data_IF_169535963732
#
_entry.id   IF_169535963732
#
_cell.length_a   1.000
_cell.length_b   1.000
_cell.length_c   1.000
_cell.angle_alpha   90.00
_cell.angle_beta   90.00
_cell.angle_gamma   90.00
#
_symmetry.space_group_name_H-M   'P 1'
#
loop_
_entity.id
_entity.type
_entity.pdbx_description
1 polymer ?
#
# COMPACT_ATOMS: atom_id res chain seq x y z
N UNK A 1 26.24 25.73 92.73
CA UNK A 1 25.48 24.39 92.91
C UNK A 1 24.04 24.54 91.89
N UNK A 2 23.44 23.55 91.60
CA UNK A 2 22.41 23.59 90.17
C UNK A 2 21.62 24.19 90.78
N UNK A 3 20.87 24.50 89.27
CA UNK A 3 19.70 23.27 89.07
C UNK A 3 19.69 23.46 87.29
N UNK A 4 19.34 22.25 86.77
CA UNK A 4 18.61 21.90 85.86
C UNK A 4 17.27 21.61 85.47
N UNK A 5 16.61 22.24 84.77
CA UNK A 5 15.15 21.38 83.77
C UNK A 5 15.31 22.30 82.19
N UNK A 6 14.80 20.88 81.62
CA UNK A 6 14.79 20.70 79.73
C UNK A 6 13.86 21.75 79.68
N UNK A 7 13.81 21.96 78.45
CA UNK A 7 12.67 21.93 78.06
C UNK A 7 13.09 21.54 76.39
N UNK A 8 12.20 20.76 75.47
CA UNK A 8 12.40 20.00 74.41
C UNK A 8 11.48 20.66 73.07
N UNK A 9 12.06 20.96 72.26
CA UNK A 9 11.56 21.34 71.35
C UNK A 9 11.88 20.67 70.21
N UNK A 10 12.16 19.73 69.67
CA UNK A 10 12.07 18.70 68.27
C UNK A 10 12.12 19.96 67.02
N UNK A 11 13.72 19.58 66.66
CA UNK A 11 13.86 19.60 65.34
C UNK A 11 13.24 18.61 64.11
N UNK A 12 12.47 18.97 63.60
CA UNK A 12 11.69 18.33 62.60
C UNK A 12 12.05 19.35 60.87
N UNK A 13 13.28 18.17 60.52
CA UNK A 13 13.48 19.00 58.83
C UNK A 13 13.20 18.07 58.05
N UNK A 14 11.67 18.77 57.55
CA UNK A 14 11.29 17.73 56.49
C UNK A 14 11.61 18.04 55.14
N UNK A 15 12.36 16.94 54.95
CA UNK A 15 13.37 16.77 53.72
C UNK A 15 11.98 16.24 52.41
N UNK A 16 11.69 17.39 51.58
CA UNK A 16 10.69 17.16 50.95
C UNK A 16 11.69 16.67 49.47
N UNK A 17 11.64 15.24 49.43
CA UNK A 17 11.36 14.58 48.32
C UNK A 17 10.71 15.36 47.30
N UNK A 18 10.80 15.61 46.86
CA UNK A 18 10.88 15.90 45.05
C UNK A 18 10.68 15.16 44.45
N UNK A 19 9.78 14.12 44.19
CA UNK A 19 9.87 12.66 43.53
C UNK A 19 9.96 13.67 42.27
N UNK A 20 10.80 14.09 41.51
CA UNK A 20 10.74 14.41 40.14
C UNK A 20 10.31 13.24 39.11
N UNK A 21 8.84 13.28 38.98
CA UNK A 21 8.13 12.18 37.97
C UNK A 21 8.87 13.20 36.54
N UNK A 22 10.16 12.07 36.46
CA UNK A 22 10.48 11.71 34.79
C UNK A 22 9.32 10.92 34.66
N UNK A 23 8.12 11.57 34.26
CA UNK A 23 7.62 11.07 32.88
C UNK A 23 8.21 10.94 31.84
N UNK A 24 9.03 9.55 31.60
CA UNK A 24 9.23 9.12 30.80
C UNK A 24 7.91 9.29 29.63
N UNK A 25 8.59 10.55 29.13
CA UNK A 25 7.81 10.74 27.61
C UNK A 25 8.44 9.23 26.67
N UNK A 26 7.29 8.47 26.53
CA UNK A 26 7.32 7.27 25.43
C UNK A 26 8.17 7.86 24.27
N UNK A 27 8.92 8.66 24.08
CA UNK A 27 9.60 9.05 22.40
C UNK A 27 8.83 7.84 21.79
N UNK A 28 8.01 7.85 21.78
CA UNK A 28 7.55 7.24 19.95
C UNK A 28 9.02 7.45 19.28
N UNK A 29 9.68 6.32 18.22
CA UNK A 29 10.57 6.27 17.89
C UNK A 29 9.99 7.92 16.88
N UNK A 30 10.89 9.04 16.70
CA UNK A 30 10.62 9.76 15.90
C UNK A 30 11.22 10.21 14.79
N UNK A 31 10.46 9.63 13.64
CA UNK A 31 11.72 10.01 11.70
C UNK A 31 10.97 8.99 11.13
N UNK A 32 11.02 9.37 9.82
CA UNK A 32 10.59 8.77 9.12
C UNK A 32 11.09 7.70 8.56
N UNK A 33 10.04 6.91 7.82
CA UNK A 33 10.59 5.14 7.25
C UNK A 33 10.29 5.31 5.27
N UNK A 34 11.26 5.55 4.70
CA UNK A 34 10.98 4.90 3.24
C UNK A 34 10.17 3.83 2.71
N UNK A 35 9.22 3.77 2.02
CA UNK A 35 8.37 3.31 1.04
C UNK A 35 8.18 2.96 0.31
N UNK A 36 9.15 1.76 -1.02
CA UNK A 36 8.84 1.85 -2.32
C UNK A 36 8.04 0.67 -2.27
N UNK A 37 6.98 0.94 -3.76
CA UNK A 37 6.08 -0.32 -4.03
C UNK A 37 6.56 -0.66 -5.34
N UNK A 38 6.91 -1.69 -5.60
CA UNK A 38 7.52 -2.12 -6.90
C UNK A 38 6.17 -2.86 -7.58
N UNK A 39 6.11 -3.41 -9.17
CA UNK A 39 5.19 -3.86 -9.50
C UNK A 39 5.28 -5.17 -10.24
N UNK A 40 4.49 -6.63 -10.71
CA UNK A 40 5.33 -7.15 -11.36
C UNK A 40 3.61 -7.78 -11.94
N UNK A 41 3.77 -8.94 -13.00
CA UNK A 41 3.09 -9.80 -12.96
C UNK A 41 2.84 -11.26 -13.65
N UNK A 42 1.56 -11.73 -13.72
CA UNK A 42 1.70 -13.34 -13.87
C UNK A 42 1.19 -13.65 -15.34
N UNK A 43 1.91 -14.48 -16.47
CA UNK A 43 1.54 -14.77 -17.82
C UNK A 43 0.13 -15.09 -17.96
N UNK A 44 -0.24 -14.44 -19.12
CA UNK A 44 -1.88 -14.94 -19.35
C UNK A 44 -1.43 -15.26 -21.00
N UNK A 45 -2.33 -16.71 -22.07
CA UNK A 45 -2.05 -17.03 -22.64
C UNK A 45 -2.71 -16.72 -24.21
N UNK A 46 -3.78 -15.84 -23.83
CA UNK A 46 -4.82 -14.99 -24.90
C UNK A 46 -4.83 -13.93 -24.99
N UNK A 47 -3.64 -12.92 -24.49
CA UNK A 47 -3.60 -11.30 -24.10
C UNK A 47 -2.04 -11.53 -24.83
N UNK A 48 -2.31 -10.14 -25.48
CA UNK A 48 -0.81 -9.44 -26.50
C UNK A 48 -0.36 -8.39 -25.30
N UNK A 49 -0.86 -7.57 -25.19
CA UNK A 49 -1.11 -6.06 -24.22
C UNK A 49 -2.02 -6.38 -23.57
N UNK A 50 -1.82 -6.05 -22.12
CA UNK A 50 -2.68 -5.60 -20.83
C UNK A 50 -2.11 -4.16 -20.40
N UNK A 51 -2.69 -3.13 -20.86
CA UNK A 51 -2.13 -2.10 -20.21
C UNK A 51 -2.98 -1.28 -18.97
N UNK A 52 -2.60 -0.92 -17.98
CA UNK A 52 -2.75 -0.45 -16.91
C UNK A 52 -2.18 0.97 -16.65
N UNK A 53 -3.09 2.26 -16.21
CA UNK A 53 -3.34 3.40 -15.80
C UNK A 53 -3.29 3.79 -14.43
N UNK A 54 -2.46 3.95 -13.10
CA UNK A 54 -2.61 4.16 -12.09
C UNK A 54 -1.91 5.57 -11.56
N UNK A 55 -3.16 5.83 -11.29
CA UNK A 55 -3.22 7.35 -10.89
C UNK A 55 -2.86 8.00 -9.39
N UNK A 56 -2.61 6.90 -8.34
CA UNK A 56 -3.06 6.72 -7.17
C UNK A 56 -2.13 5.76 -6.52
N UNK A 57 -1.26 5.40 -5.36
CA UNK A 57 -1.11 4.82 -4.52
C UNK A 57 -0.78 5.47 -3.39
N UNK A 58 -1.19 4.84 -1.89
CA UNK A 58 -1.89 5.02 -0.95
C UNK A 58 -1.96 4.23 0.13
N UNK A 59 -1.70 4.34 1.38
CA UNK A 59 -1.53 3.42 2.71
C UNK A 59 -3.00 3.91 3.27
N UNK A 60 -3.44 3.36 4.77
CA UNK A 60 -4.11 3.77 5.43
C UNK A 60 -3.86 3.18 6.52
N UNK A 61 -3.65 3.99 7.58
CA UNK A 61 -3.22 3.51 8.74
C UNK A 61 -4.29 2.45 9.68
N UNK A 62 -4.01 1.71 10.55
CA UNK A 62 -4.47 0.88 11.32
C UNK A 62 -5.43 1.79 12.09
N UNK A 63 -5.13 2.57 13.05
CA UNK A 63 -5.96 3.54 13.58
C UNK A 63 -6.27 4.66 13.16
N UNK A 64 -7.75 4.65 13.51
CA UNK A 64 -8.34 6.12 12.46
C UNK A 64 -8.24 7.58 14.20
N UNK A 65 -7.69 8.23 13.54
CA UNK A 65 -7.81 9.73 14.37
C UNK A 65 -8.69 10.28 13.92
N UNK A 66 -9.98 10.07 15.24
CA UNK A 66 -11.59 10.53 14.94
C UNK A 66 -11.29 12.39 15.05
N UNK A 67 -10.32 13.23 15.19
CA UNK A 67 -10.45 14.61 14.54
C UNK A 67 -10.10 14.74 13.32
N UNK A 68 -8.98 13.65 12.88
CA UNK A 68 -8.39 14.50 11.30
C UNK A 68 -8.35 13.85 10.21
N UNK A 69 -10.04 13.21 10.10
CA UNK A 69 -10.62 12.24 8.59
C UNK A 69 -10.14 11.10 8.66
N UNK A 70 -10.10 10.40 7.89
CA UNK A 70 -9.69 9.00 7.77
C UNK A 70 -7.79 9.01 6.82
N UNK A 71 -7.41 8.47 8.07
CA UNK A 71 -5.70 9.17 7.66
C UNK A 71 -5.86 8.09 6.28
N UNK A 72 -4.97 8.76 5.12
CA UNK A 72 -4.16 7.96 4.34
C UNK A 72 -2.79 8.69 4.28
N UNK A 73 -1.98 7.92 3.53
CA UNK A 73 -0.84 8.49 2.87
C UNK A 73 -0.52 8.25 1.77
N UNK A 74 -0.55 9.22 0.88
CA UNK A 74 0.08 9.03 -0.47
C UNK A 74 1.53 8.79 -0.27
N UNK A 75 1.68 7.98 -1.71
CA UNK A 75 2.86 7.04 -1.93
C UNK A 75 3.24 7.68 -3.47
N UNK A 76 2.40 7.81 -4.06
CA UNK A 76 1.83 8.65 -5.69
C UNK A 76 0.16 9.16 -5.38
N UNK A 77 0.67 9.92 -6.12
CA UNK A 77 -1.04 11.01 -6.48
C UNK A 77 -0.93 11.88 -7.59
N UNK A 78 -1.40 11.46 -8.63
CA UNK A 78 -1.10 12.28 -10.13
C UNK A 78 -2.50 11.18 -11.18
N UNK A 79 -3.12 11.79 -11.48
CA UNK A 79 -4.56 11.84 -12.12
C UNK A 79 -4.37 12.76 -12.74
N UNK A 80 -3.52 13.86 -13.77
CA UNK A 80 -3.86 14.41 -14.81
C UNK A 80 -2.36 13.23 -16.00
N UNK A 81 -1.30 12.72 -15.06
CA UNK A 81 -0.24 12.01 -15.79
C UNK A 81 -0.02 10.26 -14.78
N UNK A 82 -1.14 9.60 -15.15
CA UNK A 82 -1.10 8.09 -14.25
C UNK A 82 0.35 7.37 -14.98
N UNK A 83 0.71 6.56 -14.11
CA UNK A 83 1.86 5.73 -14.40
C UNK A 83 1.03 4.62 -15.55
N UNK A 84 1.77 4.48 -16.70
CA UNK A 84 1.22 3.51 -17.73
C UNK A 84 1.91 2.02 -17.65
N UNK A 85 1.38 1.15 -17.38
CA UNK A 85 2.06 -0.01 -17.65
C UNK A 85 1.80 -1.21 -18.69
N UNK A 86 2.21 -1.70 -19.43
CA UNK A 86 1.79 -2.97 -20.00
C UNK A 86 2.19 -4.33 -19.20
N UNK A 87 1.41 -4.90 -18.59
CA UNK A 87 1.56 -5.51 -16.89
C UNK A 87 2.41 -6.83 -18.28
N UNK A 88 1.92 -7.20 -19.18
CA UNK A 88 2.82 -8.56 -19.94
C UNK A 88 3.80 -7.98 -19.97
N UNK A 89 4.66 -6.77 -19.73
CA UNK A 89 6.17 -6.66 -20.05
C UNK A 89 6.50 -7.00 -18.88
N UNK A 90 6.34 -6.96 -17.58
CA UNK A 90 6.66 -7.52 -16.23
C UNK A 90 6.83 -9.18 -15.69
N UNK A 91 6.78 -9.17 -16.80
CA UNK A 91 6.96 -10.89 -15.95
C UNK A 91 8.46 -11.49 -15.90
N UNK A 92 8.78 -13.12 -15.81
CA UNK A 92 9.91 -13.51 -15.28
C UNK A 92 11.28 -12.62 -14.69
N UNK A 93 10.67 -11.83 -13.73
CA UNK A 93 11.54 -10.88 -12.91
C UNK A 93 11.54 -9.71 -13.07
N UNK A 94 10.87 -9.40 -14.25
CA UNK A 94 10.95 -8.10 -14.14
C UNK A 94 10.04 -6.66 -13.37
N UNK A 95 10.24 -6.01 -13.05
CA UNK A 95 10.13 -4.97 -11.58
C UNK A 95 9.34 -3.86 -12.36
N UNK A 96 8.92 -3.22 -12.33
CA UNK A 96 8.32 -1.69 -12.64
C UNK A 96 8.54 -0.82 -11.38
N UNK A 97 9.13 0.36 -11.14
CA UNK A 97 8.80 1.15 -9.75
C UNK A 97 7.76 2.23 -10.00
N UNK A 98 6.79 2.48 -8.95
CA UNK A 98 5.41 2.97 -8.85
C UNK A 98 5.82 4.12 -8.09
N UNK A 99 6.59 4.06 -7.31
CA UNK A 99 6.57 5.11 -5.72
C UNK A 99 7.81 5.98 -6.38
N UNK A 100 8.97 4.82 -6.63
CA UNK A 100 10.48 5.70 -5.72
C UNK A 100 10.43 5.19 -4.47
N UNK A 101 11.16 5.73 -3.87
CA UNK A 101 11.40 5.64 -1.94
C UNK A 101 10.67 6.74 -1.70
N UNK A 102 9.73 6.53 -1.11
CA UNK A 102 8.72 7.80 -0.38
C UNK A 102 8.96 8.12 1.20
N UNK A 103 9.39 9.04 1.72
CA UNK A 103 9.27 9.19 3.38
C UNK A 103 7.79 8.96 3.91
N UNK A 104 7.24 8.08 5.20
CA UNK A 104 6.23 7.72 5.57
C UNK A 104 6.39 7.85 7.30
N UNK A 105 5.32 8.84 7.89
CA UNK A 105 5.88 8.56 9.36
C UNK A 105 5.43 7.14 9.59
N UNK A 106 6.84 6.60 10.60
CA UNK A 106 6.70 5.56 11.37
C UNK A 106 5.61 5.20 11.84
N UNK A 107 5.02 3.68 12.14
CA UNK A 107 3.97 3.28 12.28
C UNK A 107 3.28 2.64 11.53
N UNK A 108 2.15 1.53 11.72
CA UNK A 108 1.44 0.43 11.02
C UNK A 108 0.32 0.72 10.16
N UNK A 109 0.59 0.26 9.24
CA UNK A 109 -0.67 0.78 7.99
C UNK A 109 -1.29 -0.57 7.62
N UNK A 110 -2.53 -0.59 7.13
CA UNK A 110 -3.19 -2.18 7.52
C UNK A 110 -4.24 -2.31 5.90
N UNK A 111 -3.62 -1.24 5.04
CA UNK A 111 -4.12 -1.15 3.53
C UNK A 111 -2.67 -0.61 3.15
N UNK A 112 -2.53 -0.92 1.27
CA UNK A 112 -2.30 -0.84 0.40
C UNK A 112 -3.17 -0.34 -0.70
N UNK A 113 -3.47 0.64 -1.05
CA UNK A 113 -4.32 0.90 -2.56
C UNK A 113 -4.17 1.20 -3.61
N UNK A 114 -4.37 1.03 -4.41
CA UNK A 114 -4.43 1.49 -6.10
C UNK A 114 -5.21 2.09 -7.04
N UNK A 115 -5.38 3.66 -7.04
CA UNK A 115 -6.64 3.88 -8.01
C UNK A 115 -5.68 3.85 -9.61
N UNK A 116 -6.66 2.71 -10.19
CA UNK A 116 -6.37 2.50 -11.66
C UNK A 116 -7.64 3.03 -12.32
N UNK A 117 -6.83 4.41 -12.62
CA UNK A 117 -8.21 5.31 -13.61
C UNK A 117 -8.88 4.57 -15.12
N UNK A 118 -7.55 3.64 -15.66
CA UNK A 118 -7.96 3.09 -17.07
C UNK A 118 -7.39 1.69 -17.11
N UNK A 119 -7.75 0.91 -17.65
CA UNK A 119 -7.53 -0.83 -18.50
C UNK A 119 -7.75 -0.76 -19.72
N UNK A 120 -7.51 -1.16 -20.54
CA UNK A 120 -7.25 -2.04 -21.96
C UNK A 120 -6.19 -3.15 -22.16
N UNK A 121 -7.04 -3.86 -23.07
CA UNK A 121 -6.21 -4.81 -23.12
C UNK A 121 -6.35 -5.46 -25.28
N UNK A 122 -5.31 -6.16 -25.30
CA UNK A 122 -5.51 -6.33 -26.99
C UNK A 122 -5.12 -7.87 -26.85
N UNK A 123 -5.96 -8.18 -27.57
CA UNK A 123 -5.97 -10.08 -27.50
C UNK A 123 -5.18 -10.45 -28.89
N UNK A 124 -4.19 -11.56 -28.42
CA UNK A 124 -2.91 -12.22 -29.07
C UNK A 124 -3.77 -12.27 -30.80
N UNK A 125 -2.73 -12.25 -31.53
CA UNK A 125 -3.11 -12.54 -32.67
C UNK A 125 -3.75 -14.25 -32.92
N UNK A 126 -4.77 -13.95 -34.19
CA UNK A 126 -5.63 -14.76 -33.87
C UNK A 126 -7.14 -15.15 -33.36
N UNK A 127 -6.86 -14.13 -32.50
CA UNK A 127 -7.74 -14.22 -31.71
C UNK A 127 -8.88 -12.64 -31.75
N UNK A 128 -9.87 -12.47 -31.72
CA UNK A 128 -10.83 -11.43 -32.19
C UNK A 128 -12.31 -11.37 -31.27
N UNK A 129 -12.70 -10.34 -30.92
CA UNK A 129 -14.09 -10.38 -30.17
C UNK A 129 -14.99 -10.27 -31.28
N UNK A 130 -16.19 -10.82 -30.84
CA UNK A 130 -17.16 -10.89 -31.18
C UNK A 130 -17.77 -9.88 -32.80
N UNK A 131 -17.68 -8.77 -32.46
CA UNK A 131 -17.23 -7.61 -33.22
C UNK A 131 -16.46 -7.46 -33.91
N UNK A 132 -15.37 -8.03 -34.58
CA UNK A 132 -14.17 -8.08 -35.03
C UNK A 132 -13.26 -7.00 -34.61
N UNK A 133 -13.59 -7.01 -33.49
CA UNK A 133 -12.29 -6.16 -33.10
C UNK A 133 -11.15 -6.52 -32.29
N UNK A 134 -9.92 -6.35 -31.91
CA UNK A 134 -9.00 -7.06 -31.51
C UNK A 134 -8.46 -6.49 -29.50
N UNK A 135 -8.78 -5.20 -29.48
CA UNK A 135 -8.43 -3.86 -28.37
C UNK A 135 -9.89 -3.50 -27.87
N UNK A 136 -9.87 -3.85 -26.47
CA UNK A 136 -10.84 -3.32 -25.99
C UNK A 136 -10.67 -2.12 -24.59
N UNK A 137 -11.11 -1.34 -24.44
CA UNK A 137 -11.35 -0.82 -22.95
C UNK A 137 -11.68 -1.72 -22.11
N UNK A 138 -11.82 -1.71 -20.63
CA UNK A 138 -12.66 -2.27 -19.74
C UNK A 138 -12.84 -1.36 -18.73
N UNK A 139 -14.08 -1.90 -17.84
CA UNK A 139 -14.67 -1.03 -17.20
C UNK A 139 -13.73 -1.55 -15.67
N UNK A 140 -13.53 -0.40 -15.22
CA UNK A 140 -12.77 -0.54 -13.73
C UNK A 140 -13.96 -0.80 -12.32
N UNK A 141 -13.84 -1.83 -11.97
CA UNK A 141 -15.25 -2.10 -10.88
C UNK A 141 -14.27 -1.22 -9.42
N UNK A 142 -15.05 -0.51 -8.96
CA UNK A 142 -15.01 -0.33 -7.36
C UNK A 142 -13.42 0.75 -7.84
N UNK A 143 -12.73 1.00 -8.80
CA UNK A 143 -11.45 1.48 -8.28
C UNK A 143 -11.53 2.87 -8.88
N UNK A 144 -12.14 3.55 -9.26
CA UNK A 144 -11.97 5.42 -9.44
C UNK A 144 -12.65 5.97 -8.03
N UNK A 145 -13.22 5.44 -7.01
CA UNK A 145 -13.68 6.17 -5.65
C UNK A 145 -12.73 5.31 -4.52
N UNK A 146 -12.72 4.15 -4.33
CA UNK A 146 -12.12 3.64 -3.29
C UNK A 146 -10.61 2.90 -3.26
N UNK A 147 -10.31 2.67 -4.67
CA UNK A 147 -8.84 1.99 -4.99
C UNK A 147 -9.26 0.39 -4.90
N UNK A 148 -8.45 -0.38 -5.63
CA UNK A 148 -8.10 -1.72 -5.55
C UNK A 148 -7.18 -1.85 -4.25
N UNK A 149 -8.03 -2.36 -2.90
CA UNK A 149 -7.07 -3.38 -1.97
C UNK A 149 -5.82 -4.21 -2.69
N UNK A 150 -4.94 -3.82 -2.08
CA UNK A 150 -3.91 -5.05 -2.30
C UNK A 150 -4.00 -5.60 -1.50
N UNK A 151 -4.55 -7.05 -0.91
CA UNK A 151 -4.14 -8.11 -0.29
C UNK A 151 -2.83 -8.11 0.56
N UNK A 152 -2.24 -7.61 1.33
CA UNK A 152 -1.10 -7.89 2.12
C UNK A 152 -1.01 -8.90 3.03
N UNK A 153 -0.28 -9.74 3.00
CA UNK A 153 0.17 -11.03 3.90
C UNK A 153 0.36 -10.20 5.49
N UNK A 154 0.54 -9.31 5.95
CA UNK A 154 0.38 -8.54 6.88
C UNK A 154 0.65 -6.99 7.17
N UNK A 155 0.05 -6.50 8.10
CA UNK A 155 0.13 -5.26 8.22
C UNK A 155 1.69 -4.65 7.73
N UNK A 156 1.86 -3.31 7.28
CA UNK A 156 2.71 -3.11 7.34
C UNK A 156 3.50 -1.77 8.22
N UNK A 157 4.40 -2.49 8.82
CA UNK A 157 4.67 -2.10 10.00
C UNK A 157 5.88 -1.11 10.08
N UNK A 158 6.58 -0.03 9.79
CA UNK A 158 7.46 0.96 9.63
C UNK A 158 8.18 1.51 11.46
N UNK A 159 9.36 1.54 11.09
CA UNK A 159 10.46 1.97 12.01
C UNK A 159 10.96 3.26 11.40
N UNK A 160 11.72 4.44 12.23
CA UNK A 160 12.36 5.41 11.55
C UNK A 160 13.39 4.54 11.03
N UNK A 161 13.90 5.47 9.75
CA UNK A 161 15.15 4.74 9.30
C UNK A 161 15.11 3.75 8.88
N UNK A 162 13.92 3.14 8.71
CA UNK A 162 13.92 1.43 7.63
C UNK A 162 13.53 1.86 6.27
N UNK A 163 13.70 1.30 5.39
CA UNK A 163 13.47 1.12 3.59
C UNK A 163 12.80 -0.27 3.87
N UNK A 164 11.33 -0.29 3.49
CA UNK A 164 10.24 -1.03 3.18
C UNK A 164 10.26 -1.28 1.15
N UNK A 165 10.43 -2.27 0.68
CA UNK A 165 9.58 -2.47 -0.32
C UNK A 165 9.23 -3.53 -0.74
N UNK A 166 7.94 -3.18 -1.11
CA UNK A 166 6.68 -3.71 -1.72
C UNK A 166 6.84 -4.41 -2.96
N UNK A 167 7.11 -5.81 -3.35
CA UNK A 167 6.60 -5.99 -4.75
C UNK A 167 5.17 -6.41 -4.42
N UNK A 168 4.10 -5.81 -5.15
CA UNK A 168 2.77 -6.03 -5.94
C UNK A 168 2.73 -7.53 -7.20
N UNK A 169 1.98 -8.06 -7.15
CA UNK A 169 1.79 -8.77 -8.16
C UNK A 169 -0.36 -8.18 -8.71
N UNK A 170 -0.33 -8.00 -9.93
CA UNK A 170 -1.14 -7.32 -10.83
C UNK A 170 -1.48 -8.91 -11.78
N UNK A 171 -1.70 -9.70 -11.67
CA UNK A 171 -2.00 -10.90 -12.08
C UNK A 171 -3.14 -10.85 -13.26
N UNK A 172 -2.85 -11.05 -14.78
CA UNK A 172 -3.59 -10.96 -15.52
C UNK A 172 -4.53 -11.90 -15.76
N UNK A 173 -3.69 -13.49 -15.59
CA UNK A 173 -5.26 -14.32 -15.76
C UNK A 173 -6.15 -14.40 -14.78
N UNK A 174 -5.60 -14.05 -13.68
CA UNK A 174 -6.77 -13.93 -12.46
C UNK A 174 -7.68 -12.54 -12.58
N UNK A 175 -7.16 -11.29 -13.02
CA UNK A 175 -7.59 -10.31 -13.07
C UNK A 175 -9.03 -10.46 -14.23
N UNK A 176 -7.85 -10.70 -15.70
CA UNK A 176 -9.03 -10.45 -16.81
C UNK A 176 -9.69 -11.43 -17.64
N UNK A 177 -10.65 -11.93 -16.92
CA UNK A 177 -11.74 -13.34 -17.68
C UNK A 177 -12.49 -13.09 -18.85
N UNK A 178 -12.04 -13.90 -19.68
CA UNK A 178 -12.41 -14.19 -21.10
C UNK A 178 -14.13 -14.29 -20.53
N UNK A 179 -15.10 -13.91 -21.45
CA UNK A 179 -16.19 -13.80 -21.30
C UNK A 179 -16.57 -14.45 -23.15
N UNK A 180 -16.93 -15.81 -23.34
CA UNK A 180 -17.41 -16.52 -24.44
C UNK A 180 -16.52 -17.72 -24.54
N UNK A 181 -16.41 -18.05 -25.70
CA UNK A 181 -15.89 -19.27 -26.43
C UNK A 181 -15.05 -18.85 -27.36
N UNK A 182 -13.90 -18.79 -27.69
CA UNK A 182 -12.75 -18.77 -28.91
C UNK A 182 -12.62 -19.80 -30.01
N UNK A 183 -13.33 -21.26 -29.41
CA UNK A 183 -13.56 -22.49 -29.89
C UNK A 183 -14.87 -22.21 -30.74
N UNK A 184 -15.75 -21.45 -30.68
CA UNK A 184 -16.94 -21.33 -31.16
C UNK A 184 -17.15 -20.31 -32.03
N UNK A 185 -18.47 -20.11 -32.77
CA UNK A 185 -18.85 -18.84 -34.03
C UNK A 185 -19.43 -17.89 -33.00
N UNK A 186 -19.19 -18.00 -31.75
CA UNK A 186 -19.77 -17.07 -30.91
C UNK A 186 -18.64 -15.88 -30.62
N UNK A 187 -17.76 -16.85 -30.37
CA UNK A 187 -16.02 -16.34 -30.53
C UNK A 187 -15.65 -15.52 -28.79
N UNK A 188 -15.12 -14.69 -28.56
CA UNK A 188 -14.64 -13.89 -27.13
C UNK A 188 -15.92 -13.04 -27.08
N UNK A 189 -16.75 -12.35 -26.41
CA UNK A 189 -17.62 -11.65 -26.35
C UNK A 189 -17.44 -10.36 -25.85
N UNK A 190 -16.20 -10.63 -24.68
CA UNK A 190 -16.04 -9.59 -24.04
C UNK A 190 -14.68 -10.22 -22.98
N UNK A 191 -14.04 -9.39 -21.94
CA UNK A 191 -13.32 -9.52 -20.85
C UNK A 191 -13.78 -8.28 -19.84
N UNK A 192 -14.20 -9.46 -18.47
CA UNK A 192 -14.40 -9.19 -17.07
C UNK A 192 -13.01 -8.45 -16.46
N UNK A 193 -13.14 -7.42 -15.87
CA UNK A 193 -12.00 -7.23 -15.08
C UNK A 193 -12.10 -7.25 -13.90
N UNK A 194 -12.00 -8.32 -12.79
CA UNK A 194 -11.85 -8.42 -11.74
C UNK A 194 -10.69 -8.34 -10.95
N UNK A 195 -10.43 -6.95 -10.13
CA UNK A 195 -8.87 -6.72 -9.83
C UNK A 195 -8.66 -7.28 -8.39
N UNK A 196 -7.64 -8.18 -8.20
CA UNK A 196 -7.26 -8.57 -7.37
C UNK A 196 -5.86 -8.62 -7.13
N UNK A 197 -5.12 -7.51 -6.01
CA UNK A 197 -4.20 -7.42 -6.30
C UNK A 197 -3.45 -8.38 -5.14
N UNK A 198 -2.09 -8.13 -5.17
CA UNK A 198 -1.43 -8.93 -4.02
C UNK A 198 0.07 -8.89 -3.32
N UNK A 199 0.51 -8.51 -2.31
CA UNK A 199 1.95 -8.76 -1.68
C UNK A 199 2.56 -10.31 -2.40
N UNK A 200 3.61 -10.19 -2.74
CA UNK A 200 4.22 -10.86 -3.48
C UNK A 200 5.69 -11.65 -2.23
N UNK A 201 6.09 -10.10 -2.08
CA UNK A 201 6.74 -10.29 -1.00
C UNK A 201 7.32 -8.60 -0.70
N UNK A 202 8.25 -8.51 0.30
CA UNK A 202 8.72 -7.50 1.09
C UNK A 202 9.98 -7.69 1.75
N UNK A 203 10.69 -6.84 1.47
CA UNK A 203 12.01 -6.63 1.65
C UNK A 203 11.98 -5.00 3.00
N UNK A 204 12.43 -5.66 4.06
CA UNK A 204 12.77 -4.14 5.40
C UNK A 204 14.41 -4.26 5.57
N UNK A 205 15.07 -3.16 4.91
CA UNK A 205 16.08 -2.97 5.18
C UNK A 205 16.59 -1.50 6.47
N UNK A 206 17.49 -1.90 6.96
CA UNK A 206 17.77 -0.54 8.30
C UNK A 206 17.32 -0.65 9.53
N UNK A 207 18.08 -1.98 9.81
CA UNK A 207 17.94 -2.18 11.79
C UNK A 207 19.35 -1.84 12.42
#
# INVERSE_FOLDING_TARGET
MKRLTLFSLILTLFVIAACESSTASDESPSGDALIQILLTDAPADYIEEAWVWISRVYLIPGEEDPEEGPPFVDLFDDAENPLMYDLLTLRDGVTADMTGEVEVPAGTYNQLRMIVANAEITLADGYEFADGTTTRQLMIPSGAQSGIKVNLNESITTEAGTINVILVDFDVDQNFVIQGNPDTPAGIQGILFTPMLRELSRTVDGS
#
